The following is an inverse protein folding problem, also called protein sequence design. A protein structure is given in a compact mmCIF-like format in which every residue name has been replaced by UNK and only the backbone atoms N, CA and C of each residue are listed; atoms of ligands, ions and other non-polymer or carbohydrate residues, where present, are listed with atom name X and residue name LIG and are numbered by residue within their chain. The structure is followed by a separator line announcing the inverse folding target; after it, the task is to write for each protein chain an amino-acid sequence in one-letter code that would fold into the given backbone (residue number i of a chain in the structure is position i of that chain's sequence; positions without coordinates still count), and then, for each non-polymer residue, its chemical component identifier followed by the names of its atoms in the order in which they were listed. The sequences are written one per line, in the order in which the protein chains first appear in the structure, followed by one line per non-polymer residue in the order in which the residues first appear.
data_IF_805250872380
#
_entry.id   IF_805250872380
#
_cell.length_a   1.000
_cell.length_b   1.000
_cell.length_c   1.000
_cell.angle_alpha   90.00
_cell.angle_beta   90.00
_cell.angle_gamma   90.00
#
_symmetry.space_group_name_H-M   'P 1'
#
loop_
_entity.id
_entity.type
_entity.pdbx_description
1 polymer ?
#
# COMPACT_ATOMS: atom_id res chain seq x y z
N UNK A 1 -2.23 -18.22 12.66
CA UNK A 1 -3.95 -17.53 13.64
C UNK A 1 -3.95 -18.69 13.87
N UNK A 2 -3.79 -19.76 15.08
CA UNK A 2 -4.49 -20.81 15.85
C UNK A 2 -5.95 -21.02 15.28
N UNK A 3 -6.30 -20.92 14.75
CA UNK A 3 -8.16 -20.54 13.81
C UNK A 3 -8.03 -22.00 13.21
N UNK A 4 -8.92 -22.77 12.90
CA UNK A 4 -9.27 -24.60 12.17
C UNK A 4 -9.07 -23.80 10.93
N UNK A 5 -7.98 -24.38 10.20
CA UNK A 5 -8.62 -23.64 8.44
C UNK A 5 -9.34 -23.37 8.01
N UNK A 6 -10.46 -24.83 8.40
CA UNK A 6 -11.25 -24.37 7.45
C UNK A 6 -12.40 -23.29 7.98
N UNK A 7 -12.55 -22.70 9.23
CA UNK A 7 -13.37 -21.57 9.46
C UNK A 7 -12.79 -20.74 9.05
N UNK A 8 -11.21 -20.71 9.07
CA UNK A 8 -10.26 -19.33 8.01
C UNK A 8 -10.98 -19.55 6.69
N UNK A 9 -10.99 -20.06 6.27
CA UNK A 9 -11.41 -20.36 4.60
C UNK A 9 -12.85 -19.44 4.75
N UNK A 10 -13.55 -19.77 5.92
CA UNK A 10 -15.47 -19.62 5.18
C UNK A 10 -15.24 -18.01 5.42
N UNK A 11 -14.32 -17.49 7.11
CA UNK A 11 -14.80 -16.37 7.48
C UNK A 11 -13.79 -15.48 6.31
N UNK A 12 -12.72 -15.82 5.61
CA UNK A 12 -12.01 -15.03 4.20
C UNK A 12 -12.97 -14.66 3.34
N UNK A 13 -13.70 -15.94 3.00
CA UNK A 13 -14.32 -15.87 1.53
C UNK A 13 -15.83 -14.59 1.89
N UNK A 14 -16.36 -14.61 2.99
CA UNK A 14 -17.33 -13.84 3.44
C UNK A 14 -16.89 -12.18 3.54
N UNK A 15 -15.79 -12.21 4.40
CA UNK A 15 -14.60 -11.30 3.94
C UNK A 15 -14.55 -10.12 2.88
N UNK A 16 -13.95 -11.30 2.15
CA UNK A 16 -14.10 -10.99 0.73
C UNK A 16 -14.89 -10.69 -0.45
N UNK A 17 -15.94 -11.55 0.14
CA UNK A 17 -17.28 -11.25 -0.39
C UNK A 17 -18.33 -10.09 -0.34
N UNK A 18 -18.17 -9.85 1.06
CA UNK A 18 -18.77 -8.62 1.40
C UNK A 18 -17.48 -6.72 1.53
N UNK A 19 -16.85 -7.39 1.76
CA UNK A 19 -15.98 -6.35 1.20
C UNK A 19 -15.54 -5.94 0.11
N UNK A 20 -15.57 -6.90 -0.82
CA UNK A 20 -15.78 -6.47 -1.86
C UNK A 20 -16.76 -5.63 -2.77
N UNK A 21 -18.16 -6.09 -2.33
CA UNK A 21 -19.22 -5.37 -2.61
C UNK A 21 -19.47 -3.98 -1.69
N UNK A 22 -19.03 -3.65 -0.41
CA UNK A 22 -19.18 -2.81 0.65
C UNK A 22 -18.37 -1.89 -0.29
N UNK A 23 -16.83 -2.20 -0.25
CA UNK A 23 -15.89 -1.71 -0.60
C UNK A 23 -15.86 -0.94 -2.30
N UNK A 24 -16.84 -1.70 -3.07
CA UNK A 24 -17.04 -1.11 -4.25
C UNK A 24 -17.94 -0.14 -4.28
N UNK A 25 -19.28 -0.63 -3.74
CA UNK A 25 -20.38 0.75 -3.57
C UNK A 25 -19.74 2.07 -2.58
N UNK A 26 -19.02 2.15 -1.65
CA UNK A 26 -18.36 2.90 -1.43
C UNK A 26 -17.28 3.71 -1.80
N UNK A 27 -16.92 3.01 -3.23
CA UNK A 27 -15.64 3.17 -3.94
C UNK A 27 -16.49 4.58 -5.09
N UNK A 28 -17.64 4.17 -5.34
CA UNK A 28 -18.32 4.70 -6.56
C UNK A 28 -19.57 5.98 -5.84
N UNK A 29 -19.44 5.73 -4.85
CA UNK A 29 -20.18 6.88 -3.73
C UNK A 29 -19.14 8.18 -3.21
N UNK A 30 -17.71 7.91 -3.52
CA UNK A 30 -16.70 8.39 -3.07
C UNK A 30 -16.26 9.08 -4.61
N UNK A 31 -16.08 8.25 -5.47
CA UNK A 31 -15.49 8.86 -6.38
C UNK A 31 -16.64 8.52 -7.89
N UNK A 32 -17.21 9.34 -7.85
CA UNK A 32 -18.53 9.43 -8.74
C UNK A 32 -17.82 9.87 -10.01
N UNK A 33 -16.81 11.16 -10.29
CA UNK A 33 -16.14 10.82 -11.63
C UNK A 33 -14.65 10.54 -11.44
N UNK A 34 -13.88 9.09 -11.46
CA UNK A 34 -13.15 9.03 -11.48
C UNK A 34 -12.09 9.87 -12.52
N UNK A 35 -12.04 10.07 -13.77
CA UNK A 35 -11.38 10.57 -14.55
C UNK A 35 -10.75 12.14 -14.02
N UNK A 36 -11.86 12.72 -13.71
CA UNK A 36 -11.42 14.04 -13.52
C UNK A 36 -11.01 14.24 -11.62
N UNK A 37 -11.41 13.29 -10.90
CA UNK A 37 -11.19 13.37 -9.60
C UNK A 37 -9.64 12.54 -8.76
N UNK A 38 -9.21 11.87 -9.52
CA UNK A 38 -7.84 10.60 -9.11
C UNK A 38 -6.80 11.12 -9.79
N UNK A 39 -5.57 11.02 -9.17
CA UNK A 39 -4.69 11.44 -9.38
C UNK A 39 -4.33 13.13 -9.61
N UNK A 40 -5.37 13.82 -8.60
CA UNK A 40 -4.77 15.03 -8.25
C UNK A 40 -4.15 14.93 -7.03
N UNK A 41 -4.19 16.56 -6.35
CA UNK A 41 -3.74 17.02 -5.28
C UNK A 41 -4.22 16.65 -3.62
N UNK A 42 -5.77 16.45 -4.27
CA UNK A 42 -6.76 16.05 -3.01
C UNK A 42 -7.54 14.66 -3.35
N UNK A 43 -6.54 13.82 -4.38
CA UNK A 43 -7.18 12.48 -4.64
C UNK A 43 -6.27 11.88 -5.30
N UNK A 44 -4.39 11.59 -4.61
CA UNK A 44 -3.56 11.27 -5.34
C UNK A 44 -3.26 10.18 -5.69
N UNK A 45 -3.94 9.38 -4.83
CA UNK A 45 -4.31 7.95 -5.17
C UNK A 45 -3.27 7.27 -5.80
N UNK A 46 -2.11 6.91 -5.38
CA UNK A 46 -0.86 6.52 -5.86
C UNK A 46 -1.05 5.00 -6.24
N UNK A 47 -1.48 4.12 -4.92
CA UNK A 47 -1.62 2.57 -5.62
C UNK A 47 -2.64 2.80 -6.75
N UNK A 48 -3.59 3.69 -7.67
CA UNK A 48 -4.75 3.38 -8.40
C UNK A 48 -3.43 4.27 -9.54
N UNK A 49 -2.93 4.87 -9.30
CA UNK A 49 -1.69 5.17 -11.00
C UNK A 49 -0.89 4.29 -11.13
N UNK A 50 -0.06 3.21 -10.37
CA UNK A 50 0.40 2.13 -10.37
C UNK A 50 -0.08 1.53 -11.40
N UNK A 51 -1.39 0.81 -10.67
CA UNK A 51 -2.29 -0.12 -11.45
C UNK A 51 -2.84 0.44 -12.76
N UNK A 52 -3.44 1.48 -12.95
CA UNK A 52 -3.48 2.03 -14.45
C UNK A 52 -2.26 1.80 -15.56
N UNK A 53 -0.98 2.24 -14.95
CA UNK A 53 0.12 1.90 -15.83
C UNK A 53 0.40 0.72 -16.00
N UNK A 54 0.23 -0.07 -15.29
CA UNK A 54 -0.05 -1.76 -14.95
C UNK A 54 -0.74 -2.17 -16.49
N UNK A 55 -2.51 -1.60 -16.43
CA UNK A 55 -3.50 -2.04 -17.43
C UNK A 55 -3.14 -1.70 -18.80
N UNK A 56 -2.63 -0.14 -18.68
CA UNK A 56 -1.98 0.57 -20.01
C UNK A 56 -1.16 -0.09 -21.03
N UNK A 57 -0.02 -0.75 -20.17
CA UNK A 57 1.03 -1.53 -20.30
C UNK A 57 0.86 -3.03 -20.80
N UNK A 58 -0.36 -3.70 -20.17
CA UNK A 58 -0.80 -5.04 -20.95
C UNK A 58 -1.66 -5.01 -22.04
N UNK A 59 -2.30 -3.71 -22.19
CA UNK A 59 -3.82 -3.29 -22.78
C UNK A 59 -2.89 -3.37 -24.34
N UNK A 60 -2.20 -2.12 -24.30
CA UNK A 60 -1.88 -1.11 -25.28
C UNK A 60 -0.17 -1.25 -25.69
N UNK A 61 0.54 -2.54 -24.51
CA UNK A 61 2.12 -2.34 -24.65
C UNK A 61 2.77 -1.38 -24.30
N UNK A 62 4.15 -1.76 -24.11
CA UNK A 62 4.90 -0.69 -23.37
C UNK A 62 4.97 0.80 -23.83
N UNK A 63 5.36 0.55 -25.27
CA UNK A 63 5.21 1.63 -26.35
C UNK A 63 4.30 2.92 -25.56
N UNK A 64 3.15 2.31 -25.04
CA UNK A 64 1.87 3.24 -24.15
C UNK A 64 2.23 4.62 -23.69
N UNK A 65 3.31 3.51 -22.48
CA UNK A 65 3.98 4.76 -21.36
C UNK A 65 4.96 5.37 -21.96
N UNK A 66 5.24 6.53 -21.05
CA UNK A 66 5.90 7.74 -21.39
C UNK A 66 7.65 7.36 -21.76
N UNK A 67 7.78 7.94 -22.73
CA UNK A 67 9.54 7.57 -23.15
C UNK A 67 10.43 7.26 -21.81
N UNK A 68 9.96 8.39 -20.86
CA UNK A 68 10.78 8.60 -19.78
C UNK A 68 10.59 7.27 -18.70
N UNK A 69 9.67 6.40 -18.43
CA UNK A 69 9.23 5.88 -17.90
C UNK A 69 9.85 4.72 -18.36
N UNK A 70 9.88 4.05 -19.65
CA UNK A 70 10.73 2.81 -20.03
C UNK A 70 12.40 2.96 -19.78
N UNK A 71 12.68 3.77 -19.98
CA UNK A 71 14.52 4.34 -19.40
C UNK A 71 14.47 4.16 -17.59
N UNK A 72 13.13 5.11 -16.83
CA UNK A 72 13.72 4.70 -15.52
C UNK A 72 12.82 2.76 -15.31
N UNK A 73 12.56 1.96 -16.03
CA UNK A 73 11.98 0.70 -16.24
C UNK A 73 13.30 -0.28 -16.26
N UNK A 74 14.07 0.07 -17.57
CA UNK A 74 15.46 -0.26 -17.40
C UNK A 74 16.49 -0.03 -16.80
N UNK A 75 16.52 0.84 -15.78
CA UNK A 75 17.68 1.05 -14.78
C UNK A 75 16.93 0.75 -13.57
N UNK A 76 15.88 0.61 -13.02
CA UNK A 76 14.84 0.13 -11.80
C UNK A 76 15.02 -0.96 -11.65
N UNK A 77 14.62 -1.72 -12.76
CA UNK A 77 14.34 -3.16 -12.70
C UNK A 77 16.03 -4.27 -12.48
N UNK A 78 16.84 -3.68 -12.79
CA UNK A 78 18.35 -4.38 -12.54
C UNK A 78 19.07 -4.03 -11.40
N UNK A 79 18.47 -2.25 -10.67
CA UNK A 79 18.98 -2.74 -9.43
C UNK A 79 18.27 -3.01 -8.55
N UNK A 80 16.46 -3.10 -8.72
CA UNK A 80 15.82 -4.30 -7.88
C UNK A 80 16.06 -5.88 -7.74
N UNK A 81 16.31 -6.08 -8.83
CA UNK A 81 17.10 -7.62 -8.95
C UNK A 81 18.49 -7.84 -8.26
N UNK A 82 18.88 -6.96 -8.65
CA UNK A 82 20.40 -6.80 -7.63
C UNK A 82 20.46 -6.70 -5.73
N UNK A 83 19.47 -5.35 -5.54
CA UNK A 83 19.17 -5.59 -4.04
C UNK A 83 18.07 -7.08 -3.72
N UNK A 84 17.47 -7.98 -4.77
CA UNK A 84 16.79 -8.47 -4.04
C UNK A 84 17.62 -10.22 -4.19
N UNK A 85 18.72 -10.24 -5.05
CA UNK A 85 19.51 -11.19 -5.29
C UNK A 85 20.87 -10.93 -4.20
N UNK A 86 20.96 -9.84 -3.81
CA UNK A 86 21.80 -9.36 -2.60
C UNK A 86 21.18 -9.63 -1.16
N UNK A 87 19.76 -9.31 -1.14
CA UNK A 87 19.16 -9.72 0.24
C UNK A 87 19.32 -11.10 0.58
N UNK A 88 18.83 -12.07 -0.47
CA UNK A 88 18.96 -13.20 -0.52
C UNK A 88 20.31 -13.85 -0.21
N UNK A 89 21.46 -13.69 -1.13
CA UNK A 89 22.87 -14.74 -0.83
C UNK A 89 23.73 -13.78 0.19
N UNK A 90 23.25 -12.58 0.70
CA UNK A 90 24.40 -12.19 2.00
C UNK A 90 24.36 -12.56 3.47
N UNK A 91 25.25 -12.50 3.84
CA UNK A 91 24.96 -13.28 5.13
C UNK A 91 24.11 -12.19 6.07
N UNK A 92 23.29 -12.48 7.12
CA UNK A 92 22.26 -11.67 7.58
C UNK A 92 23.09 -10.02 8.47
N UNK A 93 24.08 -10.61 8.24
CA UNK A 93 25.04 -9.36 8.89
C UNK A 93 24.91 -8.02 7.80
N UNK A 94 25.46 -8.38 6.98
CA UNK A 94 25.13 -7.48 5.91
C UNK A 94 23.90 -7.26 5.20
N UNK A 95 23.10 -8.49 4.97
CA UNK A 95 21.78 -8.11 4.46
C UNK A 95 21.39 -6.76 4.81
N UNK A 96 21.07 -6.74 6.55
CA UNK A 96 20.41 -6.09 7.62
C UNK A 96 20.88 -4.19 6.84
N UNK A 97 21.80 -4.18 6.33
CA UNK A 97 22.47 -3.00 5.87
C UNK A 97 21.93 -2.44 4.01
N UNK A 98 21.70 -3.54 3.73
CA UNK A 98 20.60 -3.31 2.47
C UNK A 98 19.30 -2.46 2.29
N UNK A 99 19.48 -1.56 1.47
CA UNK A 99 17.94 -1.14 1.20
C UNK A 99 16.83 -1.77 1.40
N UNK A 100 15.53 -1.72 1.41
CA UNK A 100 14.45 -2.47 1.12
C UNK A 100 13.83 -2.12 -0.46
N UNK A 101 14.47 -3.14 -1.44
CA UNK A 101 13.78 -3.00 -2.40
C UNK A 101 12.44 -2.14 -3.26
N UNK A 102 11.18 -3.03 -2.09
CA UNK A 102 10.04 -2.75 -2.14
C UNK A 102 9.78 -1.47 -1.44
N UNK A 103 10.33 -0.89 -0.58
CA UNK A 103 10.29 0.45 0.05
C UNK A 103 11.27 1.65 -0.29
N UNK A 104 12.16 1.34 -1.41
CA UNK A 104 12.21 2.08 -2.54
C UNK A 104 11.54 2.16 -3.54
N UNK A 105 10.62 1.49 -3.69
CA UNK A 105 10.00 1.51 -5.33
C UNK A 105 8.70 2.23 -4.48
N UNK A 106 8.24 2.38 -3.49
CA UNK A 106 6.91 2.94 -2.62
C UNK A 106 7.41 4.25 -2.76
N UNK A 107 9.15 4.34 -2.06
CA UNK A 107 9.14 6.04 -1.89
C UNK A 107 8.51 6.92 -2.95
N UNK A 108 9.14 6.20 -4.14
CA UNK A 108 9.16 7.29 -5.79
C UNK A 108 7.76 7.12 -6.12
N UNK A 109 6.57 6.42 -5.59
CA UNK A 109 5.83 6.58 -6.04
C UNK A 109 4.32 7.52 -4.96
N UNK A 110 4.92 6.92 -3.74
CA UNK A 110 4.05 7.93 -2.56
C UNK A 110 4.63 9.08 -2.71
N UNK A 111 4.04 10.10 -2.20
CA UNK A 111 4.01 11.72 -2.38
C UNK A 111 5.06 12.25 -0.65
N UNK A 112 5.80 12.89 -0.93
CA UNK A 112 6.61 13.17 0.27
C UNK A 112 5.53 13.70 1.52
N UNK A 113 4.72 14.13 1.78
CA UNK A 113 3.76 14.27 3.54
C UNK A 113 3.81 12.60 3.52
N UNK A 114 3.37 12.14 3.09
CA UNK A 114 2.57 10.56 3.09
C UNK A 114 3.94 9.72 3.47
N UNK A 115 5.13 10.01 2.94
CA UNK A 115 6.42 9.33 3.26
C UNK A 115 6.83 9.74 4.61
N UNK A 116 6.68 10.98 4.70
CA UNK A 116 7.12 11.59 6.58
C UNK A 116 6.15 10.63 7.55
N UNK A 117 4.58 10.50 6.96
CA UNK A 117 3.82 10.34 8.08
C UNK A 117 4.20 8.67 8.59
N UNK A 118 4.34 8.05 7.56
CA UNK A 118 5.34 6.73 7.00
C UNK A 118 6.01 6.16 7.93
N UNK A 119 7.05 7.27 8.08
CA UNK A 119 8.74 7.24 8.23
C UNK A 119 8.31 7.23 10.07
N UNK A 120 7.40 8.48 10.28
CA UNK A 120 7.02 9.03 11.78
C UNK A 120 6.41 8.00 12.87
N UNK A 121 5.51 6.95 11.77
CA UNK A 121 4.76 5.48 12.56
C UNK A 121 5.78 4.76 12.12
N UNK A 122 6.63 4.06 11.67
CA UNK A 122 7.62 3.87 11.96
C UNK A 122 8.49 3.75 12.60
N UNK A 123 8.75 5.05 13.09
CA UNK A 123 10.04 5.66 13.91
C UNK A 123 9.87 5.46 15.49
N UNK A 124 8.27 5.65 15.65
CA UNK A 124 7.08 5.17 16.69
C UNK A 124 7.10 3.32 16.74
N UNK A 125 7.10 2.28 15.95
CA UNK A 125 7.10 1.05 15.92
C UNK A 125 8.54 1.08 16.57
N UNK A 126 9.24 1.07 16.17
CA UNK A 126 10.91 1.02 16.16
C UNK A 126 11.14 1.84 17.93
N UNK A 127 10.80 2.80 18.45
CA UNK A 127 11.28 2.89 19.53
C UNK A 127 10.31 2.32 20.15
N UNK A 128 8.83 1.54 19.95
CA UNK A 128 8.28 0.62 20.65
C UNK A 128 9.24 -0.87 21.20
N UNK A 129 9.18 -1.41 19.73
CA UNK A 129 10.32 -2.66 19.48
C UNK A 129 11.59 -2.76 20.92
N UNK A 130 12.46 -1.19 20.61
CA UNK A 130 13.30 -1.03 21.48
C UNK A 130 12.55 -1.41 23.33
N UNK A 131 11.91 -1.29 23.74
CA UNK A 131 11.41 -0.95 24.92
C UNK A 131 10.48 -2.05 25.45
N UNK A 132 9.80 -2.81 24.82
CA UNK A 132 9.16 -4.11 24.94
C UNK A 132 8.74 -4.84 23.58
N UNK A 133 10.15 -5.17 23.15
CA UNK A 133 9.41 -6.55 21.72
C UNK A 133 8.58 -7.39 21.84
N UNK A 134 8.41 -8.21 22.87
CA UNK A 134 7.07 -9.31 23.08
C UNK A 134 6.09 -8.33 22.91
N UNK A 135 5.73 -6.87 23.20
CA UNK A 135 4.21 -6.32 22.81
C UNK A 135 4.64 -5.73 21.72
N UNK A 136 5.64 -5.07 20.97
CA UNK A 136 5.64 -4.75 19.92
C UNK A 136 4.81 -5.83 18.73
N UNK A 137 5.70 -6.84 18.64
CA UNK A 137 5.80 -8.00 17.61
C UNK A 137 4.17 -8.44 17.49
N UNK A 138 3.32 -8.05 18.58
CA UNK A 138 2.16 -8.91 18.85
C UNK A 138 1.03 -7.44 18.51
N UNK A 139 1.57 -6.14 18.74
CA UNK A 139 0.67 -5.45 18.46
C UNK A 139 0.56 -4.06 17.39
N UNK A 140 1.93 -3.82 17.34
CA UNK A 140 2.60 -3.04 16.08
C UNK A 140 1.47 -2.74 14.67
N UNK A 141 1.45 -4.12 14.28
CA UNK A 141 0.62 -4.54 13.04
C UNK A 141 -0.84 -4.25 13.12
N UNK A 142 -1.54 -4.84 14.00
CA UNK A 142 -3.18 -4.83 14.43
C UNK A 142 -3.41 -3.18 14.17
N UNK A 143 -2.64 -2.74 15.31
CA UNK A 143 -2.56 -0.93 15.47
C UNK A 143 -2.58 -0.61 14.46
N UNK A 144 -1.70 -0.46 13.63
CA UNK A 144 -1.78 0.27 12.47
C UNK A 144 -2.89 -0.09 11.71
N UNK A 145 -2.80 -0.82 11.04
CA UNK A 145 -4.20 -1.46 10.46
C UNK A 145 -5.40 -1.21 11.16
N UNK A 146 -5.48 -0.99 12.30
CA UNK A 146 -6.70 -0.05 13.21
C UNK A 146 -6.80 1.53 12.80
N UNK A 147 -5.63 1.81 12.75
CA UNK A 147 -5.75 3.43 12.21
C UNK A 147 -5.80 3.92 10.91
N UNK A 148 -5.34 2.74 10.15
CA UNK A 148 -5.45 3.03 8.51
C UNK A 148 -7.38 3.02 7.94
N UNK A 149 -7.36 1.57 8.84
CA UNK A 149 -9.00 1.05 8.53
C UNK A 149 -10.08 2.73 9.15
N UNK A 150 -10.02 2.93 10.47
CA UNK A 150 -10.37 4.07 11.00
C UNK A 150 -10.22 5.10 10.54
N UNK A 151 -9.07 5.75 9.89
CA UNK A 151 -9.24 6.85 8.98
C UNK A 151 -10.11 6.63 7.93
N UNK A 152 -10.06 5.24 7.24
CA UNK A 152 -10.37 5.63 6.04
C UNK A 152 -12.26 5.51 6.24
N UNK A 153 -12.63 4.63 7.27
CA UNK A 153 -14.39 4.51 7.83
C UNK A 153 -14.77 6.07 7.83
N UNK A 154 -14.00 6.88 9.05
CA UNK A 154 -14.05 8.13 8.98
C UNK A 154 -14.48 8.93 7.70
N UNK A 155 -13.73 8.48 6.87
CA UNK A 155 -14.12 9.42 5.41
C UNK A 155 -15.58 8.78 4.66
N UNK A 156 -15.52 7.54 4.92
CA UNK A 156 -17.11 7.36 4.55
C UNK A 156 -17.96 8.09 5.25
N UNK A 157 -17.78 7.84 6.55
CA UNK A 157 -19.28 8.37 7.63
C UNK A 157 -19.38 9.53 7.40
N UNK A 158 -17.85 10.68 6.94
CA UNK A 158 -18.52 12.07 6.50
C UNK A 158 -19.00 11.96 5.06
N UNK A 159 -19.10 11.61 4.49
CA UNK A 159 -19.37 11.63 2.96
C UNK A 159 -20.94 11.11 3.61
N UNK A 160 -21.00 10.12 4.33
CA UNK A 160 -22.47 9.89 4.44
C UNK A 160 -23.55 10.93 4.82
N UNK A 161 -22.80 11.52 5.85
CA UNK A 161 -23.63 12.62 6.82
C UNK A 161 -23.82 13.44 5.77
N UNK A 162 -22.98 14.07 4.50
CA UNK A 162 -23.20 14.90 3.66
C UNK A 162 -24.28 14.88 2.66
N UNK A 163 -23.93 13.69 2.87
CA UNK A 163 -25.26 13.15 1.58
C UNK A 163 -26.86 13.35 2.49
N UNK A 164 -26.95 13.25 3.16
CA UNK A 164 -28.33 13.07 4.06
C UNK A 164 -28.50 14.38 4.87
N UNK A 165 -27.70 15.44 4.31
CA UNK A 165 -28.69 17.08 4.56
C UNK A 165 -28.71 17.34 3.49
#
# INVERSE_FOLDING_TARGET
VGATPRLQIIAQSFGILVGSVVGTLCYLLLIPDPTTMLITPQWPAPAVATWKAVAQALAQGLTSLPPSALVAIAIAAPIGLALAVAEHLLPQRYARLLPSAPALGLALVIPAWNSISLFLGAAVAALFMRINPARATRYTLPVAAGLVAGESLMGIVTIAIHLFK
#
